data_IF_914045215877
#
_entry.id   IF_914045215877
#
_cell.length_a   1.000
_cell.length_b   1.000
_cell.length_c   1.000
_cell.angle_alpha   90.00
_cell.angle_beta   90.00
_cell.angle_gamma   90.00
#
_symmetry.space_group_name_H-M   'P 1'
#
loop_
_entity.id
_entity.type
_entity.pdbx_description
1 polymer ?
#
# COMPACT_ATOMS: atom_id res chain seq x y z
N UNK A 1 27.21 18.80 3.61
CA UNK A 1 26.75 18.24 4.95
C UNK A 1 26.19 16.81 4.54
N UNK A 2 26.22 15.53 4.88
CA UNK A 2 25.76 14.41 4.85
C UNK A 2 24.25 13.85 5.40
N UNK A 3 23.65 13.70 4.71
CA UNK A 3 22.28 12.72 5.94
C UNK A 3 22.09 11.66 6.20
N UNK A 4 23.57 11.10 6.63
CA UNK A 4 23.46 9.34 6.75
C UNK A 4 23.48 9.69 8.13
N UNK A 5 24.16 10.61 8.62
CA UNK A 5 23.71 10.96 10.38
C UNK A 5 22.67 12.24 10.82
N UNK A 6 21.53 11.91 10.51
CA UNK A 6 20.85 13.56 10.77
C UNK A 6 21.20 13.90 12.46
N UNK A 7 21.48 13.25 12.94
CA UNK A 7 21.46 13.76 14.68
C UNK A 7 22.78 14.59 14.62
N UNK A 8 23.86 14.97 13.77
CA UNK A 8 25.11 14.95 13.59
C UNK A 8 24.76 17.03 13.26
N UNK A 9 23.50 16.76 12.50
CA UNK A 9 22.78 18.25 12.14
C UNK A 9 21.86 18.70 13.65
N UNK A 10 21.88 18.25 14.45
CA UNK A 10 20.92 19.63 15.44
C UNK A 10 21.75 20.08 16.40
N UNK A 11 21.32 21.27 16.32
CA UNK A 11 21.41 22.78 16.67
C UNK A 11 22.60 23.46 16.11
N UNK A 12 22.31 23.42 14.58
CA UNK A 12 22.30 24.32 13.49
C UNK A 12 21.43 25.12 13.28
N UNK A 13 21.51 26.52 12.56
CA UNK A 13 20.53 27.78 12.48
C UNK A 13 21.03 27.62 10.76
N UNK A 14 19.82 27.89 10.17
CA UNK A 14 19.34 27.75 8.81
C UNK A 14 18.91 28.79 8.55
N UNK A 15 19.72 29.97 7.32
CA UNK A 15 18.75 30.88 6.62
C UNK A 15 18.13 29.84 5.07
N UNK A 16 18.49 28.73 4.90
CA UNK A 16 18.15 28.34 3.61
C UNK A 16 19.23 26.66 3.18
N UNK A 17 18.34 25.76 3.43
CA UNK A 17 18.23 24.26 2.83
C UNK A 17 18.41 23.88 1.48
N UNK A 18 19.25 23.09 0.58
CA UNK A 18 19.22 22.38 -0.48
C UNK A 18 19.31 20.72 0.33
N UNK A 19 18.07 20.35 0.06
CA UNK A 19 17.90 18.52 0.42
C UNK A 19 18.26 17.62 -1.07
N UNK A 20 19.38 17.86 -1.28
CA UNK A 20 19.65 16.57 -3.23
C UNK A 20 19.45 15.69 -2.59
N UNK A 21 18.86 14.63 -3.89
CA UNK A 21 18.79 13.43 -3.70
C UNK A 21 17.34 12.97 -2.53
N UNK A 22 16.73 13.67 -2.42
CA UNK A 22 15.47 13.17 -1.59
C UNK A 22 15.08 12.23 -1.02
N UNK A 23 15.21 11.38 -2.29
CA UNK A 23 13.94 10.53 -2.08
C UNK A 23 14.96 9.32 -1.32
N UNK A 24 16.62 9.29 -1.34
CA UNK A 24 17.34 9.00 -0.78
C UNK A 24 17.48 8.85 0.93
N UNK A 25 17.26 10.37 1.46
CA UNK A 25 17.49 10.81 2.74
C UNK A 25 16.30 9.77 3.87
N UNK A 26 16.47 9.41 5.09
CA UNK A 26 15.88 9.25 5.58
C UNK A 26 14.72 10.32 5.89
N UNK A 27 13.10 9.91 6.52
CA UNK A 27 12.26 10.40 6.42
C UNK A 27 11.72 11.23 7.31
N UNK A 28 13.05 11.24 8.77
CA UNK A 28 12.97 11.94 9.77
C UNK A 28 13.70 13.56 9.52
N UNK A 29 14.45 12.86 8.91
CA UNK A 29 15.39 14.51 8.42
C UNK A 29 14.88 15.58 8.09
N UNK A 30 13.83 16.02 7.45
CA UNK A 30 13.81 17.28 7.25
C UNK A 30 12.38 17.93 8.85
N UNK A 31 11.22 16.62 8.93
CA UNK A 31 10.13 17.60 10.07
C UNK A 31 11.17 16.87 11.37
N UNK A 32 12.06 16.79 11.52
CA UNK A 32 12.53 16.88 12.99
C UNK A 32 13.84 17.53 12.89
N UNK A 33 14.55 17.88 12.32
CA UNK A 33 15.93 18.07 11.83
C UNK A 33 16.26 19.43 11.81
N UNK A 34 15.92 19.43 10.01
CA UNK A 34 16.08 20.84 9.45
C UNK A 34 15.04 21.53 9.11
N UNK A 35 13.71 21.20 9.47
CA UNK A 35 12.15 22.56 9.73
C UNK A 35 12.82 22.91 11.14
N UNK A 36 12.82 22.37 11.90
CA UNK A 36 13.04 23.20 13.50
C UNK A 36 14.40 24.35 13.14
N UNK A 37 15.39 23.97 12.31
CA UNK A 37 16.70 24.82 12.32
C UNK A 37 16.62 26.05 11.18
N UNK A 38 15.29 25.71 10.47
CA UNK A 38 14.87 26.90 9.71
C UNK A 38 14.32 27.94 10.47
N UNK A 39 13.33 27.27 11.21
CA UNK A 39 11.76 27.87 11.73
C UNK A 39 12.78 29.79 12.40
N UNK A 40 13.75 29.55 13.03
CA UNK A 40 14.17 30.68 14.22
C UNK A 40 14.63 31.96 12.71
N UNK A 41 15.31 31.46 11.54
CA UNK A 41 15.07 32.92 10.88
C UNK A 41 14.23 32.53 9.49
N UNK A 42 13.34 31.68 9.57
CA UNK A 42 12.15 31.96 8.61
C UNK A 42 12.78 31.57 6.98
N UNK A 43 13.56 30.43 7.17
CA UNK A 43 14.24 30.26 6.18
C UNK A 43 13.76 29.19 5.33
N UNK A 44 13.98 28.96 3.85
CA UNK A 44 13.79 28.35 2.96
C UNK A 44 14.05 27.34 2.68
N UNK A 45 13.69 26.08 2.53
CA UNK A 45 13.97 24.28 2.14
C UNK A 45 13.66 24.26 0.34
N UNK A 46 14.66 23.73 -0.33
CA UNK A 46 14.42 23.46 -1.86
C UNK A 46 15.02 21.64 -1.59
N UNK A 47 13.80 21.24 -1.97
CA UNK A 47 13.70 19.88 -2.56
C UNK A 47 14.13 19.22 -3.84
N UNK A 48 15.21 18.50 -4.07
CA UNK A 48 15.49 18.19 -5.42
C UNK A 48 15.47 16.65 -5.35
N UNK A 49 15.69 16.06 -6.16
CA UNK A 49 15.95 14.02 -6.53
C UNK A 49 14.92 13.58 -7.37
N UNK A 50 15.77 12.38 -7.74
CA UNK A 50 14.77 11.69 -8.74
C UNK A 50 13.51 10.87 -8.33
N UNK A 51 12.18 11.03 -8.40
CA UNK A 51 11.10 10.04 -8.38
C UNK A 51 11.71 8.17 -7.05
N UNK A 52 11.41 7.86 -6.36
CA UNK A 52 11.66 6.98 -5.95
C UNK A 52 10.72 6.38 -5.29
N UNK A 53 9.41 5.54 -5.92
CA UNK A 53 8.24 5.25 -5.22
C UNK A 53 7.19 6.13 -4.74
N UNK A 54 6.60 5.73 -3.74
CA UNK A 54 5.21 6.98 -2.86
C UNK A 54 6.24 7.08 -1.08
N UNK A 55 7.45 7.70 -1.60
CA UNK A 55 8.23 7.97 -0.19
C UNK A 55 8.06 9.11 0.68
N UNK A 56 8.63 9.74 1.22
CA UNK A 56 8.68 10.61 2.08
C UNK A 56 8.80 11.99 1.02
N UNK A 57 9.44 11.50 0.06
CA UNK A 57 9.43 13.17 -1.24
C UNK A 57 8.33 12.86 -1.95
N UNK A 58 7.57 12.15 -2.08
CA UNK A 58 6.34 11.89 -2.91
C UNK A 58 5.39 12.27 -2.20
N UNK A 59 4.98 12.22 -0.39
CA UNK A 59 4.24 13.00 0.18
C UNK A 59 4.17 13.79 0.51
N UNK A 60 5.66 14.79 0.39
CA UNK A 60 5.85 15.83 0.44
C UNK A 60 5.62 17.00 -0.60
N UNK A 61 5.72 16.72 -1.94
CA UNK A 61 5.23 16.61 -3.05
C UNK A 61 3.90 17.12 -3.33
N UNK A 62 3.01 15.68 -2.66
CA UNK A 62 1.50 15.53 -3.11
C UNK A 62 1.46 16.67 -1.96
N UNK A 63 1.23 16.71 -1.10
CA UNK A 63 1.27 17.54 -0.16
C UNK A 63 1.18 19.24 -0.23
N UNK A 64 2.67 19.71 -1.05
CA UNK A 64 2.83 20.71 -1.09
C UNK A 64 2.29 21.01 -2.21
N UNK A 65 1.08 20.40 -3.21
CA UNK A 65 0.87 20.84 -4.78
C UNK A 65 -0.31 21.87 -3.52
N UNK A 66 -0.74 23.21 -4.79
CA UNK A 66 -1.57 23.81 -4.51
C UNK A 66 -1.25 25.11 -3.57
N UNK A 67 -0.29 24.95 -2.99
CA UNK A 67 -0.02 25.87 -1.44
C UNK A 67 0.91 27.12 -1.76
N UNK A 68 0.35 27.84 -1.28
CA UNK A 68 0.46 29.21 -1.84
C UNK A 68 2.27 29.27 -1.23
N UNK A 69 2.69 28.83 -0.27
CA UNK A 69 4.03 29.03 0.10
C UNK A 69 4.86 28.10 -0.64
N UNK A 70 4.40 27.47 -1.29
CA UNK A 70 5.29 26.08 -2.21
C UNK A 70 5.54 26.29 -3.63
N UNK A 71 6.16 25.87 -4.25
CA UNK A 71 6.46 25.56 -5.88
C UNK A 71 6.78 24.36 -5.69
N UNK A 72 5.85 23.76 -6.47
CA UNK A 72 6.68 21.78 -7.02
C UNK A 72 6.41 21.80 -8.46
N UNK A 73 7.40 21.40 -9.06
CA UNK A 73 7.38 21.27 -10.78
C UNK A 73 8.02 19.97 -10.78
N UNK A 74 7.98 19.52 -12.09
CA UNK A 74 8.49 18.20 -12.88
C UNK A 74 9.32 18.56 -13.99
N UNK A 75 10.45 17.97 -14.34
CA UNK A 75 11.20 18.15 -15.54
C UNK A 75 11.28 16.84 -15.92
N UNK A 76 10.83 16.36 -16.62
CA UNK A 76 11.19 15.25 -17.58
C UNK A 76 12.21 15.14 -18.58
N UNK A 77 12.68 14.91 -19.11
CA UNK A 77 13.80 14.62 -20.33
C UNK A 77 13.25 14.69 -21.51
N UNK A 78 12.07 14.21 -21.58
CA UNK A 78 11.35 14.49 -23.30
C UNK A 78 10.94 15.63 -23.48
N UNK A 79 10.47 16.11 -21.90
CA UNK A 79 9.38 17.45 -21.83
C UNK A 79 10.74 18.71 -22.01
N UNK A 80 11.74 18.56 -22.01
CA UNK A 80 12.50 19.87 -21.55
C UNK A 80 13.62 19.96 -22.64
N UNK A 81 13.85 19.18 -23.54
CA UNK A 81 14.56 19.27 -24.67
C UNK A 81 16.42 19.44 -24.20
N UNK A 82 16.36 19.27 -23.04
CA UNK A 82 17.91 19.70 -22.25
C UNK A 82 18.90 18.18 -23.17
N UNK A 83 18.45 17.55 -23.12
CA UNK A 83 18.85 16.33 -24.04
C UNK A 83 18.09 16.17 -25.40
N UNK A 84 19.09 15.48 -26.22
CA UNK A 84 18.45 15.22 -27.69
C UNK A 84 17.84 13.81 -27.57
N UNK A 85 17.17 13.92 -29.04
CA UNK A 85 16.35 12.12 -28.80
C UNK A 85 17.76 11.23 -29.02
N UNK A 86 18.53 11.63 -29.39
CA UNK A 86 19.74 10.31 -30.05
C UNK A 86 20.28 10.03 -28.31
N UNK A 87 20.49 10.92 -27.51
CA UNK A 87 21.06 10.65 -26.22
C UNK A 87 19.99 9.97 -25.13
N UNK A 88 18.58 10.30 -25.67
CA UNK A 88 17.21 9.58 -25.07
C UNK A 88 17.46 8.28 -25.34
N UNK A 89 17.22 7.84 -26.86
CA UNK A 89 17.31 6.78 -27.21
C UNK A 89 18.63 5.83 -27.05
N UNK A 90 19.75 6.28 -26.72
CA UNK A 90 20.80 5.89 -26.34
C UNK A 90 20.70 5.10 -24.62
N UNK A 91 20.20 6.03 -23.73
CA UNK A 91 19.78 5.61 -22.22
C UNK A 91 18.93 4.84 -22.50
N UNK A 92 17.84 4.66 -22.88
CA UNK A 92 16.72 4.13 -23.10
C UNK A 92 17.38 2.47 -23.99
N UNK A 93 17.89 2.29 -24.32
CA UNK A 93 19.02 1.28 -24.98
C UNK A 93 19.67 0.28 -24.10
N UNK A 94 20.16 1.26 -22.72
CA UNK A 94 20.74 1.01 -21.70
C UNK A 94 20.58 0.56 -20.55
N UNK A 95 19.52 0.61 -20.32
CA UNK A 95 18.33 0.36 -19.04
C UNK A 95 17.35 -0.15 -18.93
N UNK A 96 16.22 -0.65 -18.00
CA UNK A 96 14.82 -1.14 -18.43
C UNK A 96 14.23 0.07 -18.61
N UNK A 97 12.65 -0.29 -19.08
CA UNK A 97 12.02 0.47 -19.52
C UNK A 97 11.11 1.67 -18.04
N UNK A 98 11.70 0.46 -16.86
CA UNK A 98 11.09 1.37 -15.75
C UNK A 98 11.72 2.10 -15.12
N UNK A 99 13.53 1.63 -15.17
CA UNK A 99 14.70 2.58 -15.05
C UNK A 99 14.65 3.94 -16.08
N UNK A 100 14.36 3.96 -16.97
CA UNK A 100 14.26 5.29 -17.83
C UNK A 100 12.74 5.99 -17.60
N UNK A 101 11.81 5.67 -16.78
CA UNK A 101 10.67 5.99 -16.85
C UNK A 101 11.07 6.51 -15.23
N UNK A 102 11.78 6.15 -14.37
CA UNK A 102 11.93 6.66 -13.36
C UNK A 102 13.18 7.75 -13.19
N UNK A 103 14.41 7.53 -14.04
CA UNK A 103 15.42 8.65 -14.02
C UNK A 103 15.26 9.67 -15.04
N UNK A 104 14.74 9.47 -16.07
CA UNK A 104 14.51 10.71 -17.42
C UNK A 104 12.96 11.24 -17.29
N UNK A 105 11.73 10.35 -16.89
CA UNK A 105 10.40 10.76 -17.21
C UNK A 105 10.16 10.94 -15.57
N UNK A 106 10.81 11.05 -14.60
CA UNK A 106 10.24 11.30 -13.30
C UNK A 106 9.12 10.70 -12.87
N UNK A 107 9.26 9.24 -12.91
CA UNK A 107 7.77 8.49 -12.88
C UNK A 107 8.09 8.00 -11.05
N UNK A 108 6.78 8.36 -10.58
CA UNK A 108 6.48 7.87 -9.12
C UNK A 108 6.39 6.83 -9.13
N UNK A 109 6.11 5.74 -10.30
CA UNK A 109 5.36 4.74 -10.40
C UNK A 109 6.35 3.52 -11.03
N UNK A 110 7.24 3.56 -11.50
CA UNK A 110 8.36 2.70 -11.84
C UNK A 110 8.31 1.85 -11.11
N UNK A 111 8.81 0.23 -11.66
CA UNK A 111 8.86 -0.76 -10.70
C UNK A 111 10.05 -0.91 -10.07
N UNK A 112 10.25 -1.05 -8.57
CA UNK A 112 11.48 -0.77 -7.62
C UNK A 112 12.46 -2.13 -8.43
N UNK A 113 13.07 -2.13 -8.33
CA UNK A 113 14.42 -3.16 -8.76
C UNK A 113 13.82 -4.04 -7.44
N UNK A 114 13.86 -5.55 -7.37
CA UNK A 114 13.22 -6.48 -6.28
C UNK A 114 11.78 -6.25 -6.21
N UNK A 115 11.13 -5.96 -6.29
CA UNK A 115 9.54 -5.38 -6.68
C UNK A 115 9.32 -7.30 -6.69
N UNK A 116 8.42 -7.58 -5.56
CA UNK A 116 7.74 -8.66 -5.63
C UNK A 116 6.68 -9.20 -6.69
N UNK A 117 5.52 -8.00 -6.92
CA UNK A 117 4.30 -8.52 -7.50
C UNK A 117 4.54 -7.55 -9.18
N UNK A 118 5.68 -6.86 -9.30
CA UNK A 118 5.57 -5.78 -10.90
C UNK A 118 5.50 -6.22 -11.67
N UNK A 119 5.84 -7.42 -12.31
CA UNK A 119 5.56 -8.34 -13.61
C UNK A 119 3.94 -8.49 -13.68
N UNK A 120 3.77 -9.28 -12.40
CA UNK A 120 1.67 -9.38 -12.51
C UNK A 120 1.04 -8.49 -12.46
N UNK A 121 1.49 -7.04 -12.08
CA UNK A 121 0.84 -5.96 -11.72
C UNK A 121 1.08 -5.54 -13.49
N UNK A 122 2.28 -5.20 -14.04
CA UNK A 122 2.37 -4.81 -15.12
C UNK A 122 1.23 -5.75 -16.37
N UNK A 123 1.70 -6.92 -16.86
CA UNK A 123 0.95 -7.72 -17.28
C UNK A 123 -0.91 -7.92 -16.77
N UNK A 124 -1.26 -6.70 -15.75
CA UNK A 124 -2.60 -6.83 -15.19
C UNK A 124 -3.15 -5.09 -15.94
N UNK A 125 -2.21 -4.34 -15.65
CA UNK A 125 -2.06 -3.45 -16.49
C UNK A 125 -2.50 -3.16 -17.98
N UNK A 126 -1.44 -4.12 -19.05
CA UNK A 126 -1.33 -4.10 -20.24
C UNK A 126 -2.82 -4.91 -20.32
N UNK A 127 -2.94 -5.78 -19.95
CA UNK A 127 -4.71 -6.46 -20.34
C UNK A 127 -5.73 -5.96 -20.13
N UNK A 128 -5.83 -4.61 -19.69
CA UNK A 128 -6.79 -3.90 -19.47
C UNK A 128 -7.49 -4.12 -17.83
N UNK A 129 -7.13 -5.27 -16.74
CA UNK A 129 -7.47 -5.72 -15.63
C UNK A 129 -7.22 -4.55 -14.78
N UNK A 130 -6.04 -3.11 -14.79
CA UNK A 130 -6.38 -2.02 -14.03
C UNK A 130 -7.69 -1.20 -14.49
N UNK A 131 -9.43 -1.45 -14.16
CA UNK A 131 -9.88 -0.51 -15.06
C UNK A 131 -10.83 -0.37 -13.84
N UNK A 132 -12.64 0.26 -14.66
CA UNK A 132 -13.46 0.77 -13.57
C UNK A 132 -13.95 -0.63 -13.63
N UNK A 133 -14.05 -1.23 -12.01
CA UNK A 133 -14.72 -2.49 -11.53
C UNK A 133 -15.76 -1.86 -10.62
N UNK A 134 -16.93 -1.74 -11.03
CA UNK A 134 -18.09 -1.14 -10.06
C UNK A 134 -18.49 -2.13 -9.17
N UNK A 135 -18.78 -1.50 -7.89
CA UNK A 135 -19.50 -2.62 -6.91
C UNK A 135 -20.87 -3.11 -7.52
N UNK A 136 -21.01 -4.81 -7.60
CA UNK A 136 -22.07 -5.83 -8.15
C UNK A 136 -22.72 -5.91 -6.81
N UNK A 137 -24.21 -5.25 -6.38
CA UNK A 137 -24.86 -5.10 -5.69
C UNK A 137 -25.82 -6.93 -5.19
N UNK A 138 -25.73 -7.68 -6.00
CA UNK A 138 -25.82 -9.44 -6.18
C UNK A 138 -24.67 -10.16 -5.52
N UNK A 139 -23.54 -9.72 -5.68
CA UNK A 139 -22.59 -10.14 -4.91
C UNK A 139 -21.84 -9.82 -3.84
N UNK A 140 -21.76 -10.75 -2.87
CA UNK A 140 -21.06 -10.50 -1.44
C UNK A 140 -19.55 -9.74 -1.79
N UNK A 141 -19.24 -9.10 -0.19
CA UNK A 141 -18.08 -8.44 -0.83
C UNK A 141 -17.72 -8.76 0.55
N UNK A 142 -16.32 -9.73 0.34
CA UNK A 142 -15.12 -10.17 1.01
C UNK A 142 -13.87 -9.20 1.44
N UNK A 143 -13.55 -8.93 2.74
CA UNK A 143 -13.19 -8.35 3.19
C UNK A 143 -11.72 -9.08 3.81
N UNK A 144 -10.44 -8.48 3.20
CA UNK A 144 -9.35 -9.21 3.55
C UNK A 144 -7.92 -7.84 4.79
N UNK A 145 -7.73 -8.42 5.77
CA UNK A 145 -7.24 -7.55 6.37
C UNK A 145 -5.63 -8.36 7.06
N UNK A 146 -4.86 -6.83 6.79
CA UNK A 146 -3.45 -6.67 7.67
C UNK A 146 -4.07 -5.96 9.05
N UNK A 147 -3.49 -6.42 10.67
CA UNK A 147 -4.39 -5.34 11.13
C UNK A 147 -3.08 -5.11 12.31
N UNK A 148 -2.29 -4.11 12.16
CA UNK A 148 -1.23 -2.89 12.81
C UNK A 148 -1.82 -2.70 13.98
N UNK A 149 -1.02 -2.77 14.89
CA UNK A 149 -1.28 -2.54 16.53
C UNK A 149 -0.16 -1.05 16.47
N UNK A 150 -0.25 0.28 16.32
CA UNK A 150 0.72 1.42 16.44
C UNK A 150 1.18 1.42 14.87
N UNK A 151 0.92 0.63 13.71
CA UNK A 151 1.53 0.47 12.70
C UNK A 151 -0.04 1.05 11.92
N UNK A 152 0.20 0.86 10.26
CA UNK A 152 -1.22 0.99 9.84
C UNK A 152 -2.09 -0.40 9.50
N UNK A 153 -3.25 -0.34 8.85
CA UNK A 153 -4.01 -1.52 9.08
C UNK A 153 -5.09 -1.55 7.43
N UNK A 154 -4.64 -2.48 6.68
CA UNK A 154 -4.90 -2.54 5.45
C UNK A 154 -5.77 -3.13 5.43
N UNK A 155 -7.05 -3.46 4.30
CA UNK A 155 -8.30 -3.61 3.96
C UNK A 155 -8.38 -3.94 2.51
N UNK A 156 -8.26 -4.55 1.85
CA UNK A 156 -8.54 -5.09 0.33
C UNK A 156 -10.34 -5.47 0.58
N UNK A 157 -11.19 -5.08 -0.44
CA UNK A 157 -12.42 -5.42 -0.54
C UNK A 157 -12.72 -6.16 -1.95
N UNK A 158 -13.33 -6.90 -1.91
CA UNK A 158 -13.22 -8.47 -3.08
C UNK A 158 -14.51 -8.84 -3.63
N UNK A 159 -14.96 -9.00 -4.42
CA UNK A 159 -15.89 -9.94 -5.22
C UNK A 159 -15.47 -11.09 -5.69
N UNK A 160 -16.23 -12.28 -5.73
CA UNK A 160 -15.65 -13.60 -6.61
C UNK A 160 -16.47 -13.69 -7.61
N UNK A 161 -16.14 -13.37 -8.83
CA UNK A 161 -16.91 -13.63 -10.21
C UNK A 161 -16.81 -14.56 -10.58
N UNK A 162 -17.24 -15.71 -10.42
CA UNK A 162 -16.60 -17.04 -11.39
C UNK A 162 -15.14 -17.20 -10.76
N UNK A 163 -14.77 -17.45 -11.64
CA UNK A 163 -12.95 -17.73 -11.81
C UNK A 163 -12.06 -16.08 -11.43
N UNK A 164 -12.75 -15.02 -12.00
CA UNK A 164 -11.93 -13.99 -11.01
C UNK A 164 -12.82 -13.15 -10.09
N UNK A 165 -11.12 -12.50 -9.42
CA UNK A 165 -11.99 -11.62 -8.39
C UNK A 165 -11.64 -10.05 -8.69
N UNK A 166 -12.93 -9.24 -8.27
CA UNK A 166 -13.01 -8.50 -8.93
C UNK A 166 -13.05 -7.16 -7.05
N UNK A 167 -11.58 -6.47 -7.57
CA UNK A 167 -11.05 -5.65 -6.66
C UNK A 167 -11.38 -4.68 -6.19
N UNK A 168 -12.63 -4.43 -5.70
CA UNK A 168 -13.68 -3.03 -5.58
C UNK A 168 -13.11 -1.72 -4.70
N UNK A 169 -12.52 -2.18 -3.72
CA UNK A 169 -11.93 -1.21 -3.07
C UNK A 169 -10.64 -1.54 -2.14
N UNK A 170 -9.76 -0.56 -1.58
CA UNK A 170 -8.45 -0.21 -0.94
C UNK A 170 -8.97 0.48 0.14
N UNK A 171 -8.91 0.50 2.04
CA UNK A 171 -8.66 1.30 2.52
C UNK A 171 -7.42 1.15 3.70
N UNK A 172 -6.57 2.06 4.27
CA UNK A 172 -5.62 1.83 4.78
C UNK A 172 -5.89 3.12 5.73
N UNK A 173 -5.38 3.24 7.17
CA UNK A 173 -5.40 4.36 7.98
C UNK A 173 -4.64 3.86 8.92
N UNK A 174 -3.71 4.57 9.58
CA UNK A 174 -2.91 4.51 10.91
C UNK A 174 -3.09 5.28 11.98
N UNK A 175 -2.95 4.40 13.33
CA UNK A 175 -3.09 4.85 14.61
C UNK A 175 -4.75 4.58 15.10
N UNK A 176 -5.63 4.06 14.09
CA UNK A 176 -7.34 4.20 14.40
C UNK A 176 -7.10 2.63 15.60
N UNK A 177 -8.19 2.68 16.06
CA UNK A 177 -8.58 1.58 16.64
C UNK A 177 -9.84 0.29 15.83
N UNK A 178 -9.98 -0.87 16.47
CA UNK A 178 -11.12 -1.88 15.65
C UNK A 178 -12.50 -0.73 15.30
N UNK A 179 -13.18 0.21 16.68
CA UNK A 179 -14.33 1.04 16.51
C UNK A 179 -14.55 2.22 14.89
N UNK A 180 -12.93 2.72 14.59
CA UNK A 180 -12.79 3.54 13.11
C UNK A 180 -13.40 2.08 11.98
N UNK A 181 -12.76 0.85 12.03
CA UNK A 181 -12.66 0.25 11.17
C UNK A 181 -14.21 0.08 10.86
N UNK A 182 -14.87 -0.28 11.79
CA UNK A 182 -16.28 -0.54 12.06
C UNK A 182 -16.95 0.28 11.16
N UNK A 183 -16.84 1.52 11.90
CA UNK A 183 -17.49 2.22 11.24
C UNK A 183 -17.21 3.16 9.44
N UNK A 184 -15.97 2.75 8.94
CA UNK A 184 -15.48 2.78 7.99
C UNK A 184 -16.26 1.49 7.04
N UNK A 185 -16.53 0.26 7.43
CA UNK A 185 -17.18 -0.59 7.03
C UNK A 185 -18.40 -0.29 6.57
N UNK A 186 -19.37 0.46 8.04
CA UNK A 186 -20.80 0.66 7.77
C UNK A 186 -20.76 1.98 6.64
N UNK A 187 -20.19 2.42 6.60
CA UNK A 187 -19.82 4.06 5.63
C UNK A 187 -20.38 3.16 3.83
N UNK A 188 -19.70 2.27 3.51
CA UNK A 188 -19.32 1.86 2.47
C UNK A 188 -20.96 1.23 1.68
N UNK A 189 -21.32 0.74 2.46
CA UNK A 189 -23.15 0.19 2.84
C UNK A 189 -22.91 -0.51 1.38
N UNK A 190 -21.43 -1.41 1.72
CA UNK A 190 -21.43 -3.06 0.73
C UNK A 190 -22.56 -4.16 1.53
N UNK A 191 -23.16 -4.94 0.48
CA UNK A 191 -23.36 -6.43 1.13
C UNK A 191 -22.25 -7.29 1.43
N UNK A 192 -21.74 -7.47 2.92
CA UNK A 192 -20.77 -7.77 3.30
C UNK A 192 -21.19 -9.80 3.48
N UNK A 193 -20.15 -10.55 3.08
CA UNK A 193 -19.67 -11.80 3.15
C UNK A 193 -18.76 -11.98 3.99
N UNK A 194 -17.50 -12.69 4.00
CA UNK A 194 -16.67 -12.91 4.99
C UNK A 194 -15.72 -11.72 5.48
N UNK A 195 -15.35 -11.76 6.87
CA UNK A 195 -14.19 -10.67 6.92
C UNK A 195 -13.00 -11.39 7.53
N UNK A 196 -12.02 -11.34 7.11
CA UNK A 196 -10.90 -12.60 6.57
C UNK A 196 -9.40 -11.50 7.04
N UNK A 197 -9.25 -12.05 8.41
CA UNK A 197 -8.06 -11.71 9.33
C UNK A 197 -7.00 -12.50 9.67
N UNK A 198 -5.86 -11.89 9.75
CA UNK A 198 -4.40 -13.30 10.03
C UNK A 198 -4.75 -13.91 11.23
N UNK A 199 -3.99 -14.23 11.74
CA UNK A 199 -4.27 -15.28 12.98
C UNK A 199 -3.82 -14.84 14.43
N UNK A 200 -3.14 -13.82 14.21
CA UNK A 200 -2.60 -12.67 15.33
C UNK A 200 -3.98 -12.32 15.93
N UNK A 201 -4.97 -12.04 14.84
CA UNK A 201 -6.38 -11.07 15.60
C UNK A 201 -6.37 -12.38 16.95
N UNK A 202 -5.99 -13.28 17.23
CA UNK A 202 -6.04 -13.95 18.25
C UNK A 202 -5.75 -14.06 19.79
N UNK A 203 -5.08 -13.23 19.69
CA UNK A 203 -3.72 -12.46 20.75
C UNK A 203 -4.72 -11.50 21.67
N UNK A 204 -4.74 -12.24 22.56
CA UNK A 204 -5.29 -10.93 24.07
C UNK A 204 -4.52 -10.09 24.25
N UNK A 205 -5.32 -8.90 23.85
CA UNK A 205 -5.21 -7.67 24.57
C UNK A 205 -4.53 -7.30 26.35
N UNK A 206 -3.07 -7.21 26.72
CA UNK A 206 -2.94 -7.12 28.59
C UNK A 206 -4.09 -6.53 28.93
N UNK A 207 -4.57 -4.97 28.54
CA UNK A 207 -5.44 -4.30 29.17
C UNK A 207 -7.00 -4.63 29.54
N UNK A 208 -7.41 -5.28 28.31
CA UNK A 208 -8.96 -5.78 28.10
C UNK A 208 -9.09 -7.04 28.38
N UNK A 209 -7.96 -7.85 28.43
CA UNK A 209 -8.31 -9.25 28.86
C UNK A 209 -8.76 -9.65 27.10
N UNK A 210 -9.54 -9.32 26.32
CA UNK A 210 -10.20 -9.97 25.29
C UNK A 210 -9.13 -10.08 24.05
N UNK A 211 -8.99 -10.97 23.21
CA UNK A 211 -8.63 -10.66 21.93
C UNK A 211 -9.48 -10.05 21.08
N UNK A 212 -8.50 -9.48 20.32
CA UNK A 212 -9.19 -8.55 19.27
C UNK A 212 -10.26 -8.68 18.10
N UNK A 213 -10.40 -10.36 18.22
CA UNK A 213 -11.38 -10.55 17.67
C UNK A 213 -12.41 -11.09 18.05
N UNK A 214 -12.70 -10.69 19.68
CA UNK A 214 -13.63 -11.07 20.53
C UNK A 214 -13.87 -9.14 20.71
N UNK A 215 -13.53 -8.61 20.64
CA UNK A 215 -13.70 -6.50 20.43
C UNK A 215 -14.70 -6.72 18.69
N UNK A 216 -13.90 -7.16 18.07
CA UNK A 216 -14.56 -7.33 16.50
C UNK A 216 -15.67 -7.67 16.47
N UNK A 217 -15.72 -8.76 17.33
CA UNK A 217 -17.18 -9.16 16.99
C UNK A 217 -18.34 -8.15 17.86
N UNK A 218 -17.93 -8.05 18.96
CA UNK A 218 -19.05 -6.59 20.26
C UNK A 218 -19.31 -5.60 18.87
N UNK A 219 -18.14 -5.26 17.97
CA UNK A 219 -18.49 -4.11 16.79
C UNK A 219 -19.17 -4.57 15.38
N UNK A 220 -19.53 -5.74 15.88
CA UNK A 220 -20.40 -6.55 14.30
C UNK A 220 -19.78 -7.09 13.13
N UNK A 221 -18.44 -7.43 13.58
CA UNK A 221 -17.22 -7.79 12.98
C UNK A 221 -16.89 -9.14 13.21
N UNK A 222 -17.60 -10.19 12.23
CA UNK A 222 -17.09 -11.69 12.34
C UNK A 222 -16.13 -11.85 11.66
N UNK A 223 -14.55 -12.13 12.14
CA UNK A 223 -13.69 -12.58 11.42
C UNK A 223 -13.28 -13.76 11.09
N UNK A 224 -13.44 -14.48 10.53
CA UNK A 224 -12.66 -15.78 9.71
C UNK A 224 -11.17 -15.71 9.95
N UNK A 225 -10.59 -16.38 10.44
CA UNK A 225 -8.71 -16.39 11.01
C UNK A 225 -8.04 -16.90 9.45
N UNK A 226 -7.40 -16.74 8.42
CA UNK A 226 -6.82 -17.04 7.46
C UNK A 226 -5.89 -17.76 7.89
N UNK A 227 -5.40 -19.32 7.53
CA UNK A 227 -4.42 -19.98 7.85
C UNK A 227 -2.94 -19.74 7.46
N UNK A 228 -1.94 -19.49 8.83
CA UNK A 228 -0.52 -19.01 8.86
C UNK A 228 0.11 -20.28 7.63
N UNK A 229 0.71 -19.27 6.78
CA UNK A 229 1.63 -20.13 6.07
C UNK A 229 3.07 -19.15 6.28
N UNK A 230 3.82 -19.85 5.79
CA UNK A 230 5.11 -19.16 5.47
C UNK A 230 5.21 -18.02 4.32
N UNK A 231 5.94 -16.79 4.82
CA UNK A 231 5.83 -15.61 3.98
C UNK A 231 6.12 -15.63 1.98
N UNK A 232 7.10 -16.72 1.91
CA UNK A 232 6.97 -17.10 0.50
C UNK A 232 5.74 -17.37 -0.21
N UNK A 233 5.37 -19.07 0.85
CA UNK A 233 4.02 -19.14 -0.04
C UNK A 233 3.16 -18.32 -0.06
N UNK A 234 2.38 -17.23 0.61
CA UNK A 234 1.82 -16.47 0.46
C UNK A 234 2.44 -15.64 -0.44
N UNK A 235 3.18 -15.42 -0.78
CA UNK A 235 4.15 -14.20 -1.93
C UNK A 235 3.61 -15.17 -3.15
N UNK A 236 3.81 -16.11 -3.21
CA UNK A 236 3.61 -17.11 -4.15
C UNK A 236 1.98 -17.00 -4.80
N UNK A 237 1.30 -17.52 -3.39
CA UNK A 237 0.11 -17.60 -3.97
C UNK A 237 -0.76 -15.72 -4.39
N UNK A 238 0.21 -15.06 -3.94
CA UNK A 238 -0.58 -13.32 -4.61
C UNK A 238 0.15 -13.50 -5.56
N UNK A 239 1.09 -13.94 -6.49
CA UNK A 239 1.36 -13.63 -7.61
C UNK A 239 0.63 -14.96 -8.72
N UNK A 240 0.25 -15.65 -8.06
CA UNK A 240 -0.44 -16.63 -8.97
C UNK A 240 -2.24 -16.01 -8.86
N UNK A 241 -2.56 -15.62 -8.31
CA UNK A 241 -3.89 -14.52 -7.97
C UNK A 241 -4.22 -13.65 -8.87
N UNK A 242 -3.03 -12.23 -8.72
CA UNK A 242 -3.19 -11.50 -9.34
C UNK A 242 -3.34 -11.35 -10.92
N UNK A 243 -3.21 -12.48 -11.72
CA UNK A 243 -3.31 -13.21 -13.29
C UNK A 243 -5.17 -12.89 -13.41
N UNK A 244 -5.90 -13.51 -12.18
CA UNK A 244 -7.16 -13.60 -12.22
C UNK A 244 -7.73 -12.30 -11.44
N UNK A 245 -6.91 -11.01 -10.64
CA UNK A 245 -7.56 -9.98 -10.45
C UNK A 245 -8.27 -8.92 -11.24
N UNK A 246 -8.98 -8.11 -11.46
CA UNK A 246 -9.35 -6.93 -11.99
C UNK A 246 -9.66 -6.08 -10.65
N UNK A 247 -9.28 -5.05 -10.75
CA UNK A 247 -8.92 -3.76 -9.74
C UNK A 247 -9.53 -2.93 -10.39
N UNK A 248 -10.49 -2.14 -9.32
CA UNK A 248 -11.00 -0.76 -9.72
C UNK A 248 -9.77 0.23 -9.39
N UNK A 249 -9.70 1.22 -10.82
CA UNK A 249 -8.33 2.09 -10.85
C UNK A 249 -8.48 3.15 -10.07
N UNK A 250 -9.44 3.33 -9.49
CA UNK A 250 -9.85 4.67 -8.54
C UNK A 250 -9.29 4.44 -7.23
N UNK A 251 -10.27 3.35 -6.84
CA UNK A 251 -10.97 2.85 -5.32
C UNK A 251 -9.97 2.26 -4.90
N UNK A 252 -8.78 1.41 -5.53
CA UNK A 252 -7.21 0.99 -5.45
C UNK A 252 -6.61 1.40 -5.56
N UNK A 253 -6.11 2.08 -6.13
CA UNK A 253 -5.08 3.10 -6.19
C UNK A 253 -4.19 3.19 -5.38
N UNK A 254 -4.47 3.34 -4.24
CA UNK A 254 -3.25 3.46 -3.02
C UNK A 254 -2.79 2.33 -2.47
N UNK A 255 -3.47 0.93 -2.53
CA UNK A 255 -3.30 -0.70 -2.40
C UNK A 255 -2.29 -1.20 -3.70
N UNK A 256 -2.55 -0.83 -4.61
CA UNK A 256 -2.20 -1.18 -6.27
C UNK A 256 -0.80 0.02 -6.16
N UNK A 257 -0.63 0.61 -5.44
CA UNK A 257 0.93 1.74 -5.34
C UNK A 257 1.56 0.98 -4.59
N UNK A 258 1.26 0.59 -3.10
CA UNK A 258 1.78 0.12 -2.16
C UNK A 258 2.25 -1.48 -2.62
N UNK A 259 1.32 -2.43 -3.78
CA UNK A 259 1.73 -3.24 -4.27
C UNK A 259 2.83 -3.44 -5.18
N UNK A 260 3.21 -2.54 -6.01
CA UNK A 260 4.01 -2.00 -7.20
C UNK A 260 5.32 -1.93 -5.83
N UNK A 261 5.42 -1.31 -4.95
CA UNK A 261 6.84 -0.78 -4.57
C UNK A 261 7.02 -1.67 -3.53
N UNK A 262 6.55 -2.77 -3.54
CA UNK A 262 6.83 -3.78 -2.30
C UNK A 262 8.05 -4.70 -2.92
N UNK A 263 9.27 -4.44 -2.50
CA UNK A 263 10.48 -5.39 -2.89
C UNK A 263 10.71 -5.75 -1.98
N UNK A 264 11.87 -6.67 -2.59
CA UNK A 264 13.02 -7.14 -1.87
C UNK A 264 14.85 -6.34 -1.64
N UNK A 265 14.62 -6.12 -0.57
CA UNK A 265 16.03 -5.13 -0.50
C UNK A 265 17.23 -6.04 -1.27
N UNK A 266 18.29 -5.34 -2.16
CA UNK A 266 19.16 -5.94 -2.92
C UNK A 266 20.52 -5.64 -2.05
N UNK A 267 21.20 -7.06 -2.05
CA UNK A 267 22.50 -7.05 -0.66
C UNK A 267 23.46 -7.28 -1.95
N UNK A 268 24.59 -5.95 -2.06
CA UNK A 268 25.14 -6.15 -2.52
C UNK A 268 26.79 -6.15 -2.68
N UNK A 269 26.78 -7.30 -1.31
CA UNK A 269 28.02 -7.94 -0.98
C UNK A 269 27.46 -9.70 -1.42
N UNK A 270 26.40 -9.88 -1.53
CA UNK A 270 25.78 -11.00 -1.99
C UNK A 270 25.59 -11.10 -3.60
N UNK A 271 25.42 -10.13 -3.89
CA UNK A 271 24.81 -9.83 -5.34
C UNK A 271 23.37 -10.59 -6.05
N UNK A 272 22.72 -10.62 -4.81
CA UNK A 272 21.94 -10.55 -4.92
C UNK A 272 20.85 -9.88 -4.18
N UNK A 273 19.12 -10.30 -4.55
CA UNK A 273 17.97 -9.95 -3.43
C UNK A 273 17.90 -11.11 -2.49
N UNK A 274 17.29 -10.11 -1.16
CA UNK A 274 17.56 -10.72 0.16
C UNK A 274 15.77 -11.45 -0.60
N UNK A 275 15.91 -12.81 0.70
CA UNK A 275 14.59 -13.52 0.77
C UNK A 275 13.35 -13.10 1.16
N UNK A 276 13.38 -12.08 1.99
CA UNK A 276 12.91 -11.49 2.68
C UNK A 276 12.47 -10.01 1.96
N UNK A 277 11.03 -9.72 2.35
CA UNK A 277 10.61 -8.32 1.50
C UNK A 277 11.06 -7.49 2.94
N UNK A 278 11.47 -5.62 2.06
CA UNK A 278 11.22 -5.13 3.21
C UNK A 278 10.59 -5.00 3.90
N UNK A 279 10.48 -4.12 4.86
CA UNK A 279 8.82 -3.91 5.88
C UNK A 279 9.20 -2.60 5.98
N UNK A 280 8.04 -1.78 5.23
CA UNK A 280 8.10 -0.71 5.08
C UNK A 280 6.20 0.02 4.69
N UNK A 281 6.36 0.64 4.83
CA UNK A 281 4.58 1.43 4.15
C UNK A 281 3.80 0.85 3.10
N UNK A 282 4.52 -0.19 2.23
CA UNK A 282 3.63 -0.67 1.71
C UNK A 282 3.91 -2.26 1.92
N UNK A 283 4.20 -2.65 2.98
CA UNK A 283 4.00 -3.97 3.22
C UNK A 283 2.63 -4.12 4.29
N UNK A 284 1.85 -3.05 4.37
CA UNK A 284 0.62 -3.47 5.28
C UNK A 284 -0.47 -4.02 3.74
N UNK A 285 -0.16 -3.22 2.82
CA UNK A 285 -1.54 -3.51 1.82
C UNK A 285 -0.96 -5.03 1.33
N UNK A 286 0.28 -5.42 1.09
CA UNK A 286 1.31 -6.67 0.32
C UNK A 286 0.64 -7.48 1.37
N UNK A 287 1.09 -7.68 2.19
CA UNK A 287 0.16 -8.65 3.49
C UNK A 287 -0.85 -8.99 3.79
N UNK A 288 -2.22 -7.97 3.52
CA UNK A 288 -3.42 -8.11 3.51
C UNK A 288 -4.10 -8.70 2.50
N UNK A 289 -3.24 -8.15 1.02
CA UNK A 289 -3.16 -9.04 -0.12
C UNK A 289 -2.94 -10.46 -0.40
N UNK A 290 -1.86 -10.68 0.63
CA UNK A 290 -1.51 -12.15 0.63
C UNK A 290 -2.45 -13.07 1.56
N UNK A 291 -2.91 -12.20 2.45
CA UNK A 291 -4.01 -13.27 3.16
C UNK A 291 -5.47 -13.61 2.28
N UNK A 292 -5.48 -12.55 1.26
CA UNK A 292 -6.75 -12.62 0.14
C UNK A 292 -6.34 -13.89 -0.64
N UNK A 293 -5.33 -13.74 -0.81
CA UNK A 293 -4.26 -15.04 -2.03
C UNK A 293 -4.60 -16.40 -1.35
N UNK A 294 -4.13 -16.50 -0.05
CA UNK A 294 -4.08 -17.65 0.48
C UNK A 294 -5.91 -18.18 1.24
N UNK A 295 -6.72 -17.16 1.57
CA UNK A 295 -7.86 -17.32 1.78
C UNK A 295 -8.93 -17.81 0.83
N UNK A 296 -8.79 -17.31 -0.50
CA UNK A 296 -9.16 -17.91 -1.64
C UNK A 296 -9.17 -18.84 -1.98
N UNK A 297 -7.63 -19.62 -1.87
CA UNK A 297 -7.10 -20.68 -2.21
C UNK A 297 -7.93 -21.95 -1.72
N UNK A 298 -8.03 -21.40 0.10
CA UNK A 298 -8.60 -22.59 0.74
C UNK A 298 -10.16 -23.05 0.49
N UNK A 299 -11.19 -21.72 0.29
CA UNK A 299 -12.24 -22.48 -0.16
C UNK A 299 -12.61 -23.01 -1.28
N UNK A 300 -11.55 -23.00 -2.62
CA UNK A 300 -11.27 -24.08 -3.52
C UNK A 300 -11.01 -25.10 -3.53
N UNK A 301 -10.43 -25.44 -2.36
CA UNK A 301 -9.79 -26.88 -1.94
C UNK A 301 -10.56 -27.94 -0.86
N UNK A 302 -11.73 -27.08 -0.11
CA UNK A 302 -12.29 -27.68 0.72
C UNK A 302 -13.58 -27.85 -0.07
N UNK A 303 -14.38 -28.00 -1.03
CA UNK A 303 -15.09 -28.58 -2.09
C UNK A 303 -16.68 -27.78 -1.48
N UNK A 304 -16.66 -27.59 -0.44
CA UNK A 304 -18.07 -26.52 0.54
C UNK A 304 -18.43 -25.64 -0.84
N UNK A 305 -19.66 -26.51 -1.17
CA UNK A 305 -20.30 -25.35 -1.65
C UNK A 305 -21.15 -24.43 -0.71
N UNK A 306 -21.22 -23.52 -0.77
CA UNK A 306 -21.62 -22.39 0.03
C UNK A 306 -22.89 -22.43 0.83
N UNK A 307 -22.64 -23.16 1.93
CA UNK A 307 -23.79 -23.68 3.10
C UNK A 307 -24.97 -21.98 3.05
N UNK A 308 -26.14 -22.43 2.43
CA UNK A 308 -26.61 -21.59 2.55
C UNK A 308 -26.97 -21.42 4.37
N UNK A 309 -26.08 -20.27 4.50
CA UNK A 309 -26.72 -19.82 6.01
C UNK A 309 -28.14 -19.90 6.25
N UNK A 310 -28.53 -20.54 6.56
CA UNK A 310 -30.29 -20.77 7.19
C UNK A 310 -30.17 -19.04 7.67
N UNK A 311 -31.27 -18.83 6.88
CA UNK A 311 -31.66 -17.29 7.57
C UNK A 311 -31.92 -17.44 8.82
N UNK A 312 -30.98 -17.00 9.62
CA UNK A 312 -30.53 -15.95 11.18
C UNK A 312 -30.50 -14.59 10.27
N UNK A 313 -32.05 -14.00 10.46
CA UNK A 313 -31.99 -12.65 10.29
C UNK A 313 -30.87 -11.56 11.52
N UNK A 314 -30.02 -11.69 10.59
CA UNK A 314 -29.14 -10.50 10.68
C UNK A 314 -29.31 -8.78 11.05
N UNK A 315 -29.89 -8.37 12.04
CA UNK A 315 -30.42 -6.78 12.53
C UNK A 315 -29.28 -6.45 13.36
N UNK A 316 -28.39 -5.42 12.09
CA UNK A 316 -27.23 -4.71 12.40
C UNK A 316 -27.63 -3.73 13.35
N UNK A 317 -28.42 -3.52 14.10
CA UNK A 317 -29.11 -2.43 14.95
C UNK A 317 -30.46 -2.58 16.52
N UNK A 318 -30.11 -4.74 16.64
CA UNK A 318 -30.14 -4.34 17.83
C UNK A 318 -31.97 -4.16 18.49
N UNK A 319 -32.90 -3.75 17.57
CA UNK A 319 -34.05 -2.83 17.89
C UNK A 319 -34.89 -3.81 17.63
N UNK A 320 -35.35 -4.42 19.41
CA UNK A 320 -36.86 -4.85 19.50
C UNK A 320 -38.05 -4.21 19.51
N UNK A 321 -38.21 -4.46 18.32
CA UNK A 321 -39.69 -3.39 18.92
C UNK A 321 -40.97 -4.26 19.36
N UNK A 322 -41.29 -3.06 20.15
CA UNK A 322 -42.50 -3.83 20.95
C UNK A 322 -43.35 -3.89 20.78
#
# INVERSE_FOLDING_TARGET
LGAENPDSLRGIYLDGAVLDEMADMPESLFPEIIRPALSDRKGWALFIGTPRGHNAFYELYTAAEGQDDWHTAIYRASETGILDDEELAAAQAMMTADQFQQEFECSWVANVPGAVFGKELQEAHEKGRISSVPYDPTTRVDTWWDLGIGDSTAIWFTQSVGRSVHVIDFYENRGEGLPHYAKVLQERDYLYGSHNAPHDIEVRELGSGKSRREIAWDLGINFRVVPKLPVEDGLHAAQMLIPRCWFDKELTKPGLEALRQYHRAYNERLRSFRNTPVHDWSSHAADAFRYLAVGIREDRGTGAAPQAIADSSYNPLGYVGA
#
